data_IF_217802795515
#
_entry.id   IF_217802795515
#
_cell.length_a   1.000
_cell.length_b   1.000
_cell.length_c   1.000
_cell.angle_alpha   90.00
_cell.angle_beta   90.00
_cell.angle_gamma   90.00
#
_symmetry.space_group_name_H-M   'P 1'
#
loop_
_entity.id
_entity.type
_entity.pdbx_description
1 polymer ?
#
# COMPACT_ATOMS: atom_id res chain seq x y z
N UNK A 1 -35.16 11.84 -3.18
CA UNK A 1 -34.00 11.46 -3.76
C UNK A 1 -32.78 12.66 -3.14
N UNK A 2 -32.51 11.60 -2.33
CA UNK A 2 -31.48 11.91 -1.71
C UNK A 2 -30.38 12.20 -2.87
N UNK A 3 -29.25 13.57 -2.23
CA UNK A 3 -28.47 14.25 -3.69
C UNK A 3 -27.11 12.71 -3.37
N UNK A 4 -27.17 11.88 -3.77
CA UNK A 4 -26.50 10.99 -3.99
C UNK A 4 -24.65 11.58 -4.10
N UNK A 5 -24.46 12.35 -3.82
CA UNK A 5 -23.43 12.82 -3.83
C UNK A 5 -22.04 11.44 -4.55
N UNK A 6 -21.77 12.03 -5.41
CA UNK A 6 -21.00 11.49 -6.52
C UNK A 6 -19.43 11.03 -5.17
N UNK A 7 -19.23 9.46 -5.05
CA UNK A 7 -17.67 9.44 -4.52
C UNK A 7 -16.38 10.44 -4.67
N UNK A 8 -15.82 11.14 -3.82
CA UNK A 8 -14.89 11.89 -4.06
C UNK A 8 -13.38 11.14 -4.71
N UNK A 9 -13.65 9.85 -4.72
CA UNK A 9 -12.44 9.25 -5.62
C UNK A 9 -12.76 9.42 -7.54
N UNK A 10 -14.22 9.61 -7.47
CA UNK A 10 -14.41 9.31 -8.97
C UNK A 10 -14.23 11.25 -9.06
N UNK A 11 -14.18 12.03 -8.54
CA UNK A 11 -14.11 13.30 -9.04
C UNK A 11 -12.28 13.34 -9.23
N UNK A 12 -12.02 12.94 -8.58
CA UNK A 12 -10.11 12.38 -8.79
C UNK A 12 -9.81 11.83 -9.98
N UNK A 13 -10.26 10.45 -9.75
CA UNK A 13 -10.53 9.37 -11.17
C UNK A 13 -11.58 9.59 -12.00
N UNK A 14 -12.00 10.58 -12.82
CA UNK A 14 -13.38 10.86 -13.21
C UNK A 14 -13.73 9.57 -14.45
N UNK A 15 -12.45 8.80 -14.86
CA UNK A 15 -12.51 7.96 -16.01
C UNK A 15 -13.31 6.50 -15.04
N UNK A 16 -12.81 6.39 -13.95
CA UNK A 16 -13.26 5.12 -12.91
C UNK A 16 -14.96 5.38 -12.79
N UNK A 17 -15.85 6.91 -13.25
CA UNK A 17 -17.15 6.33 -12.76
C UNK A 17 -17.84 6.24 -14.27
N UNK A 18 -18.15 4.77 -14.00
CA UNK A 18 -19.33 4.96 -15.25
C UNK A 18 -20.27 5.59 -15.72
N UNK A 19 -20.77 6.76 -14.89
CA UNK A 19 -21.51 8.01 -15.17
C UNK A 19 -21.18 9.15 -15.36
N UNK A 20 -19.91 8.84 -15.80
CA UNK A 20 -18.96 10.50 -16.26
C UNK A 20 -19.79 11.40 -17.13
N UNK A 21 -20.31 10.74 -17.95
CA UNK A 21 -21.49 12.25 -18.80
C UNK A 21 -22.30 12.74 -18.07
N UNK A 22 -22.85 11.81 -17.32
CA UNK A 22 -24.00 12.36 -16.28
C UNK A 22 -23.44 13.57 -14.96
N UNK A 23 -22.40 13.17 -14.20
CA UNK A 23 -21.99 13.65 -13.16
C UNK A 23 -20.88 14.40 -13.41
N UNK A 24 -20.22 14.25 -14.39
CA UNK A 24 -19.06 15.48 -14.80
C UNK A 24 -18.97 15.74 -16.35
N UNK A 25 -19.99 16.53 -16.71
CA UNK A 25 -20.01 16.87 -18.32
C UNK A 25 -19.34 17.44 -18.80
N UNK A 26 -18.65 18.38 -18.02
CA UNK A 26 -17.30 18.59 -19.26
C UNK A 26 -16.14 18.26 -19.28
N UNK A 27 -15.67 16.94 -17.99
CA UNK A 27 -14.82 16.43 -18.12
C UNK A 27 -15.12 15.42 -19.50
N UNK A 28 -16.06 14.90 -19.42
CA UNK A 28 -16.88 13.77 -20.70
C UNK A 28 -16.43 14.10 -22.09
N UNK A 29 -16.91 15.70 -22.11
CA UNK A 29 -16.61 16.57 -23.29
C UNK A 29 -14.99 16.63 -23.96
N UNK A 30 -14.50 16.67 -22.57
CA UNK A 30 -12.65 16.45 -22.99
C UNK A 30 -12.35 15.07 -23.76
N UNK A 31 -12.60 14.16 -23.43
CA UNK A 31 -12.53 12.85 -23.53
C UNK A 31 -13.49 12.59 -25.05
N UNK A 32 -14.66 13.19 -25.45
CA UNK A 32 -15.05 12.82 -26.74
C UNK A 32 -14.43 13.79 -27.48
N UNK A 33 -14.11 14.44 -27.25
CA UNK A 33 -13.07 15.84 -27.99
C UNK A 33 -11.90 14.95 -28.80
N UNK A 34 -11.32 14.21 -27.31
CA UNK A 34 -9.83 13.73 -27.90
C UNK A 34 -10.53 12.19 -28.53
N UNK A 35 -11.51 11.95 -28.19
CA UNK A 35 -12.22 10.74 -28.72
C UNK A 35 -12.41 10.94 -30.50
N UNK A 36 -13.02 12.21 -31.29
CA UNK A 36 -13.30 12.67 -32.25
C UNK A 36 -12.00 12.79 -33.41
N UNK A 37 -10.80 13.33 -32.29
CA UNK A 37 -10.21 13.44 -33.26
C UNK A 37 -9.01 12.22 -33.80
N UNK A 38 -9.69 11.51 -32.93
CA UNK A 38 -8.96 9.91 -33.28
C UNK A 38 -9.56 9.51 -33.85
N UNK A 39 -10.86 8.85 -34.36
CA UNK A 39 -11.70 9.17 -35.38
C UNK A 39 -11.55 9.68 -36.47
N UNK A 40 -11.39 10.92 -36.71
CA UNK A 40 -11.19 11.60 -38.03
C UNK A 40 -9.54 11.09 -38.63
N UNK A 41 -8.61 10.36 -37.76
CA UNK A 41 -7.25 9.58 -38.30
C UNK A 41 -5.90 10.55 -37.59
N UNK A 42 -6.65 11.92 -36.79
CA UNK A 42 -5.10 11.93 -35.95
C UNK A 42 -4.60 10.83 -35.36
N UNK A 43 -3.13 10.96 -35.75
CA UNK A 43 -2.24 10.22 -34.97
C UNK A 43 -2.12 10.83 -33.45
N UNK A 44 -3.11 10.60 -32.48
CA UNK A 44 -3.32 10.90 -31.09
C UNK A 44 -2.64 10.39 -30.34
N UNK A 45 -1.96 8.68 -30.66
CA UNK A 45 -0.76 8.32 -30.28
C UNK A 45 0.19 8.68 -29.98
N UNK A 46 0.89 9.38 -30.63
CA UNK A 46 1.91 10.45 -30.52
C UNK A 46 1.86 11.59 -29.88
N UNK A 47 -0.08 12.13 -29.95
CA UNK A 47 -0.02 13.29 -28.78
C UNK A 47 -0.23 12.70 -27.74
N UNK A 48 -0.71 11.54 -27.41
CA UNK A 48 -0.71 11.41 -26.43
C UNK A 48 0.55 11.25 -25.18
N UNK A 49 1.66 10.18 -26.23
CA UNK A 49 2.91 10.07 -26.21
C UNK A 49 3.85 11.46 -25.97
N UNK A 50 3.63 12.31 -26.28
CA UNK A 50 3.97 13.51 -26.58
C UNK A 50 3.52 14.35 -25.25
N UNK A 51 2.34 14.30 -24.37
CA UNK A 51 2.17 15.04 -23.58
C UNK A 51 2.39 14.10 -22.21
N UNK A 52 2.62 13.21 -22.57
CA UNK A 52 3.04 11.87 -21.40
C UNK A 52 4.84 11.97 -21.48
N UNK A 53 4.92 12.62 -22.71
CA UNK A 53 6.62 12.47 -22.54
C UNK A 53 7.57 13.95 -21.74
N UNK A 54 6.33 14.62 -20.78
CA UNK A 54 6.90 15.89 -20.35
C UNK A 54 8.20 16.00 -19.02
N UNK A 55 8.57 14.74 -19.39
CA UNK A 55 9.90 14.65 -17.88
C UNK A 55 10.83 14.61 -18.76
N UNK A 56 11.93 15.38 -19.05
CA UNK A 56 13.51 15.86 -19.79
C UNK A 56 13.78 14.30 -18.70
N UNK A 57 14.23 13.27 -20.06
CA UNK A 57 15.04 12.30 -19.66
C UNK A 57 14.80 11.20 -19.46
N UNK A 58 13.30 11.33 -19.97
CA UNK A 58 12.81 9.05 -20.43
C UNK A 58 12.99 8.93 -21.84
N UNK A 59 13.09 7.82 -21.74
CA UNK A 59 13.16 6.77 -22.90
C UNK A 59 12.25 7.72 -23.84
N UNK A 60 12.56 7.40 -25.55
CA UNK A 60 11.30 7.22 -26.14
C UNK A 60 10.26 5.85 -25.87
N UNK A 61 9.47 6.70 -25.41
CA UNK A 61 8.36 5.75 -25.50
C UNK A 61 7.56 5.28 -26.40
N UNK A 62 7.99 4.30 -27.02
CA UNK A 62 6.55 3.76 -28.41
C UNK A 62 5.12 3.50 -28.04
N UNK A 63 4.56 3.33 -29.04
CA UNK A 63 3.15 3.63 -29.28
C UNK A 63 3.13 2.04 -28.18
N UNK A 64 3.96 0.53 -28.91
CA UNK A 64 4.36 -0.48 -28.53
C UNK A 64 4.43 -0.96 -26.74
N UNK A 65 5.28 0.07 -26.29
CA UNK A 65 5.09 -0.07 -24.50
C UNK A 65 3.63 0.91 -24.09
N UNK A 66 2.98 1.42 -24.80
CA UNK A 66 1.94 1.77 -24.52
C UNK A 66 0.35 0.84 -24.67
N UNK A 67 0.88 -0.60 -25.46
CA UNK A 67 0.40 -1.67 -25.69
C UNK A 67 0.29 -2.48 -24.53
N UNK A 68 2.06 -2.28 -23.72
CA UNK A 68 1.95 -3.28 -22.64
C UNK A 68 1.13 -2.95 -21.32
N UNK A 69 1.01 -1.73 -21.40
CA UNK A 69 0.26 -0.93 -20.14
C UNK A 69 -1.10 -1.53 -19.98
N UNK A 70 -1.72 -1.66 -21.49
CA UNK A 70 -3.40 -2.02 -21.62
C UNK A 70 -3.30 -3.47 -21.31
N UNK A 71 -2.04 -4.68 -21.58
CA UNK A 71 -2.32 -5.80 -20.55
C UNK A 71 -1.83 -6.19 -19.44
N UNK A 72 -1.10 -4.87 -18.68
CA UNK A 72 -0.39 -4.35 -17.10
C UNK A 72 -1.80 -4.51 -16.49
N UNK A 73 -2.55 -3.81 -17.27
CA UNK A 73 -4.46 -3.02 -16.44
C UNK A 73 -5.03 -4.27 -16.15
N UNK A 74 -4.69 -5.57 -17.44
CA UNK A 74 -6.03 -6.77 -17.46
C UNK A 74 -5.09 -7.56 -16.09
N UNK A 75 -3.67 -7.72 -15.86
CA UNK A 75 -3.19 -8.55 -14.52
C UNK A 75 -3.28 -7.77 -13.37
N UNK A 76 -3.35 -6.42 -13.47
CA UNK A 76 -3.94 -5.56 -12.38
C UNK A 76 -5.04 -6.18 -11.64
N UNK A 77 -5.72 -6.25 -12.67
CA UNK A 77 -7.46 -6.48 -12.10
C UNK A 77 -7.49 -8.09 -11.40
N UNK A 78 -7.03 -9.47 -12.72
CA UNK A 78 -6.50 -10.35 -12.09
C UNK A 78 -6.67 -10.53 -10.94
N UNK A 79 -4.68 -10.07 -10.40
CA UNK A 79 -4.33 -10.11 -9.50
C UNK A 79 -5.05 -9.80 -8.29
N UNK A 80 -6.10 -8.73 -8.58
CA UNK A 80 -6.52 -7.97 -7.11
C UNK A 80 -7.68 -9.12 -7.15
N UNK A 81 -8.81 -9.57 -8.17
CA UNK A 81 -9.82 -10.42 -7.90
C UNK A 81 -9.32 -11.43 -7.75
N UNK A 82 -8.02 -12.55 -7.46
CA UNK A 82 -7.18 -13.28 -6.47
C UNK A 82 -7.74 -13.48 -5.36
N UNK A 83 -7.79 -12.21 -4.44
CA UNK A 83 -8.54 -11.72 -3.62
C UNK A 83 -9.80 -12.26 -3.05
N UNK A 84 -10.50 -12.55 -4.07
CA UNK A 84 -12.18 -12.81 -3.68
C UNK A 84 -12.42 -14.71 -3.90
N UNK A 85 -13.12 -15.02 -3.41
CA UNK A 85 -13.81 -16.17 -3.77
C UNK A 85 -14.13 -16.27 -5.13
N UNK A 86 -13.90 -17.69 -5.97
CA UNK A 86 -13.78 -18.06 -7.34
C UNK A 86 -15.04 -17.60 -7.81
N UNK A 87 -15.96 -17.84 -7.30
CA UNK A 87 -17.75 -17.62 -7.16
C UNK A 87 -18.00 -15.91 -7.68
N UNK A 88 -17.33 -15.14 -6.89
CA UNK A 88 -17.45 -13.69 -6.90
C UNK A 88 -16.44 -13.40 -8.17
N UNK A 89 -15.16 -13.70 -8.00
CA UNK A 89 -14.36 -13.08 -8.73
C UNK A 89 -14.67 -13.63 -10.04
N UNK A 90 -15.08 -14.49 -10.37
CA UNK A 90 -15.48 -14.93 -12.18
C UNK A 90 -16.50 -14.02 -12.66
N UNK A 91 -17.48 -13.12 -12.58
CA UNK A 91 -18.68 -12.54 -12.56
C UNK A 91 -17.51 -10.93 -13.38
N UNK A 92 -16.78 -10.85 -12.11
CA UNK A 92 -16.22 -9.37 -11.99
C UNK A 92 -14.89 -9.46 -13.52
N UNK A 93 -14.99 -10.68 -13.91
CA UNK A 93 -13.30 -10.61 -15.11
C UNK A 93 -13.63 -9.67 -15.95
N UNK A 94 -12.57 -9.14 -16.93
CA UNK A 94 -12.63 -8.11 -17.72
C UNK A 94 -13.25 -8.82 -18.89
N UNK A 95 -14.32 -9.01 -19.29
CA UNK A 95 -15.32 -9.78 -20.53
C UNK A 95 -13.90 -9.99 -21.56
N UNK A 96 -13.80 -11.18 -22.20
CA UNK A 96 -13.10 -11.54 -22.83
C UNK A 96 -12.93 -10.41 -24.45
N UNK A 97 -13.93 -9.68 -24.86
CA UNK A 97 -13.74 -8.76 -25.90
C UNK A 97 -13.19 -7.80 -25.60
N UNK A 98 -13.21 -7.03 -24.34
CA UNK A 98 -12.46 -5.74 -23.74
C UNK A 98 -10.49 -6.77 -23.39
N UNK A 99 -10.69 -7.84 -22.80
CA UNK A 99 -9.13 -8.30 -22.84
C UNK A 99 -8.22 -8.47 -23.26
N UNK A 100 -9.00 -8.66 -24.81
CA UNK A 100 -7.75 -8.46 -26.16
C UNK A 100 -7.77 -7.56 -27.19
N UNK A 101 -8.59 -6.41 -26.44
CA UNK A 101 -8.32 -4.94 -27.15
C UNK A 101 -6.86 -4.50 -25.98
N UNK A 102 -5.64 -4.53 -27.15
CA UNK A 102 -4.62 -3.29 -26.60
C UNK A 102 -4.33 -2.34 -26.89
N UNK A 103 -5.26 -1.84 -27.96
CA UNK A 103 -5.09 -1.41 -28.64
C UNK A 103 -5.61 0.31 -28.62
N UNK A 104 -4.94 1.57 -28.29
CA UNK A 104 -5.84 2.97 -27.69
C UNK A 104 -7.34 3.12 -28.15
N UNK A 105 -7.06 3.47 -29.98
CA UNK A 105 -8.26 3.69 -30.94
C UNK A 105 -9.29 2.90 -30.62
N UNK A 106 -9.28 1.35 -30.30
CA UNK A 106 -10.02 0.08 -30.59
C UNK A 106 -10.66 0.52 -29.11
N UNK A 107 -10.00 1.15 -27.61
CA UNK A 107 -10.63 1.28 -26.26
C UNK A 107 -11.80 2.34 -26.71
N UNK A 108 -10.74 3.35 -27.16
CA UNK A 108 -11.65 4.73 -27.51
C UNK A 108 -12.92 4.35 -28.28
N UNK A 109 -12.96 4.04 -29.14
CA UNK A 109 -14.27 3.46 -29.44
C UNK A 109 -15.16 3.08 -29.00
N UNK A 110 -14.85 1.19 -28.43
CA UNK A 110 -15.39 0.72 -27.37
C UNK A 110 -16.21 1.66 -25.88
N UNK A 111 -15.33 2.90 -25.37
CA UNK A 111 -15.60 3.45 -24.40
C UNK A 111 -16.69 4.77 -25.13
N UNK A 112 -16.80 4.35 -26.02
CA UNK A 112 -17.62 5.98 -26.47
C UNK A 112 -19.24 5.06 -27.47
N UNK A 113 -18.98 3.90 -28.22
CA UNK A 113 -19.77 3.74 -29.04
C UNK A 113 -20.28 2.49 -28.61
N UNK A 114 -20.18 1.80 -27.88
CA UNK A 114 -20.76 0.33 -27.49
C UNK A 114 -21.55 0.67 -26.61
N UNK A 115 -22.66 0.03 -26.75
CA UNK A 115 -24.00 -0.12 -26.44
C UNK A 115 -24.10 -0.83 -25.10
N UNK A 116 -23.22 -1.88 -24.63
CA UNK A 116 -23.58 -2.80 -23.62
C UNK A 116 -23.11 -1.68 -22.38
N UNK A 117 -23.16 -1.54 -21.55
CA UNK A 117 -23.06 -0.71 -19.99
C UNK A 117 -21.39 -0.85 -19.81
N UNK A 118 -21.25 -1.96 -19.34
CA UNK A 118 -20.36 -3.28 -18.96
C UNK A 118 -19.09 -3.17 -19.78
N UNK A 119 -19.61 -3.30 -20.92
CA UNK A 119 -18.49 -3.32 -22.24
C UNK A 119 -17.75 -1.92 -21.97
N UNK A 120 -18.47 -0.95 -22.14
CA UNK A 120 -18.16 0.54 -22.21
C UNK A 120 -17.56 0.77 -21.13
N UNK A 121 -18.03 0.47 -20.13
CA UNK A 121 -17.17 0.99 -18.37
C UNK A 121 -15.57 0.22 -18.45
N UNK A 122 -15.74 -1.28 -19.14
CA UNK A 122 -14.43 -1.89 -18.68
C UNK A 122 -13.58 -1.47 -19.55
N UNK A 123 -13.67 -0.48 -21.12
CA UNK A 123 -12.77 -0.05 -22.12
C UNK A 123 -12.22 1.21 -21.19
N UNK A 124 -13.23 1.96 -20.69
CA UNK A 124 -12.75 3.22 -20.12
C UNK A 124 -11.90 2.84 -19.07
N UNK A 125 -12.36 1.78 -17.65
CA UNK A 125 -11.30 1.33 -16.96
C UNK A 125 -9.93 1.14 -17.28
N UNK A 126 -9.99 0.15 -18.38
CA UNK A 126 -8.59 -0.55 -19.24
C UNK A 126 -8.05 0.87 -19.46
N UNK A 127 -8.37 1.83 -20.39
CA UNK A 127 -7.43 3.09 -20.69
C UNK A 127 -7.21 3.77 -19.25
N UNK A 128 -7.81 3.95 -18.27
CA UNK A 128 -7.65 4.92 -17.47
C UNK A 128 -6.42 4.06 -16.38
N UNK A 129 -6.52 2.76 -16.18
CA UNK A 129 -5.51 2.07 -15.34
C UNK A 129 -4.19 1.99 -15.89
N UNK A 130 -4.16 1.75 -17.16
CA UNK A 130 -3.31 1.67 -18.25
C UNK A 130 -2.57 3.34 -18.29
N UNK A 131 -2.92 4.19 -17.97
CA UNK A 131 -2.65 5.71 -18.04
C UNK A 131 -2.21 5.76 -16.49
N UNK A 132 -2.67 5.49 -15.35
CA UNK A 132 -2.51 5.13 -14.14
C UNK A 132 -1.02 4.44 -14.17
N UNK A 133 -0.95 3.62 -14.42
CA UNK A 133 0.46 2.15 -14.26
C UNK A 133 1.40 2.90 -15.32
N UNK A 134 1.04 3.75 -16.60
CA UNK A 134 2.39 4.21 -17.23
C UNK A 134 2.82 5.65 -16.18
N UNK A 135 1.90 6.65 -15.51
CA UNK A 135 2.43 7.65 -14.64
C UNK A 135 3.27 7.02 -13.50
N UNK A 136 2.86 6.33 -13.43
CA UNK A 136 3.66 5.75 -11.97
C UNK A 136 5.26 5.08 -12.38
N UNK A 137 5.06 4.08 -13.21
CA UNK A 137 6.58 3.95 -13.99
C UNK A 137 7.25 4.90 -14.30
N UNK A 138 6.76 6.00 -14.90
CA UNK A 138 7.50 6.85 -15.56
C UNK A 138 7.44 8.29 -14.44
N UNK A 139 7.04 8.67 -13.45
CA UNK A 139 7.42 9.29 -12.57
C UNK A 139 8.61 8.92 -12.08
N UNK A 140 9.36 10.01 -11.73
CA UNK A 140 10.88 10.17 -11.05
C UNK A 140 10.81 9.86 -9.64
N UNK A 141 9.86 9.68 -8.90
CA UNK A 141 10.38 9.29 -7.54
C UNK A 141 10.16 8.33 -7.38
N UNK A 142 9.39 7.32 -8.49
CA UNK A 142 9.18 5.80 -8.52
C UNK A 142 10.47 5.24 -9.54
N UNK A 143 11.06 6.19 -10.14
CA UNK A 143 11.86 5.39 -11.14
C UNK A 143 13.42 5.55 -10.36
N UNK A 144 13.71 6.41 -9.77
CA UNK A 144 14.81 6.81 -8.98
C UNK A 144 14.73 6.35 -7.64
N UNK A 145 13.38 5.66 -7.40
CA UNK A 145 13.36 4.67 -5.79
C UNK A 145 14.03 3.53 -5.55
N UNK A 146 14.60 2.69 -6.38
CA UNK A 146 16.14 1.61 -6.09
C UNK A 146 17.19 2.22 -5.67
N UNK A 147 17.71 3.75 -6.36
CA UNK A 147 19.07 4.56 -5.80
C UNK A 147 18.75 5.45 -4.70
N UNK A 148 17.64 5.64 -4.29
CA UNK A 148 17.08 6.35 -3.35
C UNK A 148 17.41 5.46 -1.65
N UNK A 149 16.96 3.86 -1.64
CA UNK A 149 16.90 3.27 -1.21
C UNK A 149 18.40 2.66 -0.72
N UNK A 150 19.03 2.37 -1.81
CA UNK A 150 20.43 2.10 -1.63
C UNK A 150 21.27 3.14 -0.92
N UNK A 151 20.67 4.62 -0.94
CA UNK A 151 21.56 5.58 -0.82
C UNK A 151 21.16 6.11 1.01
N UNK A 152 19.75 5.66 1.35
CA UNK A 152 19.18 5.22 2.51
C UNK A 152 20.05 4.18 3.07
N UNK A 153 20.16 3.19 2.73
CA UNK A 153 20.65 2.13 3.23
C UNK A 153 22.31 2.64 3.71
N UNK A 154 22.86 3.01 2.67
CA UNK A 154 24.47 3.26 2.92
C UNK A 154 24.19 4.60 4.05
N UNK A 155 23.60 5.48 3.96
CA UNK A 155 23.25 6.66 5.58
C UNK A 155 23.04 5.93 6.79
N UNK A 156 22.50 4.70 6.79
CA UNK A 156 22.25 3.99 7.83
C UNK A 156 23.77 2.84 8.38
N UNK A 157 24.39 2.61 7.20
CA UNK A 157 25.49 1.75 7.39
C UNK A 157 25.89 2.44 7.73
N UNK A 158 26.86 4.32 7.22
CA UNK A 158 27.69 5.02 8.30
C UNK A 158 27.35 5.44 9.69
N UNK A 159 26.05 5.87 10.22
CA UNK A 159 24.94 6.31 10.95
C UNK A 159 24.96 5.55 12.33
N UNK A 160 24.08 4.29 11.77
CA UNK A 160 23.27 3.93 12.79
C UNK A 160 24.46 2.57 13.26
N UNK A 161 24.50 1.92 11.87
CA UNK A 161 25.24 0.28 12.04
C UNK A 161 26.67 0.80 12.39
N UNK A 162 27.46 1.32 11.73
CA UNK A 162 29.09 1.87 12.26
C UNK A 162 29.00 1.80 14.00
N UNK A 163 28.20 1.87 15.00
CA UNK A 163 28.31 1.45 16.10
C UNK A 163 27.66 0.56 16.84
N UNK A 164 27.04 -0.20 15.55
CA UNK A 164 26.34 -1.37 15.98
C UNK A 164 26.91 -2.61 16.23
N UNK A 165 27.25 -3.29 17.88
CA UNK A 165 27.55 -4.66 18.01
C UNK A 165 26.77 -5.68 18.10
N UNK A 166 27.05 -6.98 17.16
CA UNK A 166 26.46 -7.59 16.67
C UNK A 166 26.29 -8.61 18.16
N UNK A 167 24.82 -8.74 18.39
CA UNK A 167 24.71 -9.89 19.78
C UNK A 167 24.26 -11.29 19.30
N UNK A 168 23.88 -12.12 19.98
CA UNK A 168 23.58 -13.23 19.99
C UNK A 168 22.29 -13.34 19.35
N UNK A 169 21.71 -14.32 18.62
CA UNK A 169 20.57 -14.66 17.95
C UNK A 169 19.84 -15.06 18.92
N UNK A 170 18.79 -14.30 18.74
CA UNK A 170 17.54 -14.09 20.08
C UNK A 170 16.41 -15.37 19.08
N UNK A 171 16.12 -16.42 19.98
CA UNK A 171 14.33 -16.81 19.91
C UNK A 171 13.59 -16.25 20.41
N UNK A 172 12.50 -15.71 19.85
CA UNK A 172 11.47 -15.44 20.26
C UNK A 172 10.28 -16.51 19.97
N UNK A 173 9.42 -17.13 20.89
CA UNK A 173 8.35 -18.02 20.78
C UNK A 173 7.13 -17.21 21.11
N UNK A 174 5.71 -17.41 20.35
CA UNK A 174 4.66 -16.76 20.90
C UNK A 174 4.00 -17.43 20.52
N UNK A 175 2.36 -17.39 21.03
CA UNK A 175 1.33 -17.96 20.84
C UNK A 175 0.23 -17.25 21.13
N UNK A 176 -0.80 -17.15 20.02
CA UNK A 176 -2.00 -17.04 20.17
C UNK A 176 -3.76 -17.00 20.56
N UNK A 177 -3.63 -16.45 21.84
CA UNK A 177 -4.40 -16.57 22.90
C UNK A 177 -5.71 -15.93 22.70
N UNK A 178 -7.06 -16.70 23.05
CA UNK A 178 -8.24 -17.04 22.51
C UNK A 178 -9.10 -16.13 23.88
N UNK A 179 -8.77 -15.22 24.45
CA UNK A 179 -9.88 -14.55 25.70
C UNK A 179 -11.21 -14.66 26.02
N UNK A 180 -11.78 -14.26 26.80
CA UNK A 180 -13.19 -14.37 27.08
C UNK A 180 -13.61 -12.95 26.61
N UNK A 181 -14.80 -13.31 25.20
CA UNK A 181 -15.47 -12.58 24.35
C UNK A 181 -14.66 -12.53 22.84
N UNK A 182 -13.72 -13.72 22.62
CA UNK A 182 -13.30 -14.06 21.12
C UNK A 182 -11.95 -12.58 21.30
N UNK A 183 -11.48 -11.94 22.03
CA UNK A 183 -10.21 -11.01 22.03
C UNK A 183 -9.20 -12.14 22.09
N UNK A 184 -7.92 -11.64 21.11
CA UNK A 184 -7.22 -12.18 20.39
C UNK A 184 -5.66 -11.78 21.07
N UNK A 185 -5.47 -12.28 22.15
CA UNK A 185 -4.06 -12.27 22.53
C UNK A 185 -2.65 -12.77 22.05
N UNK A 186 -1.86 -12.23 21.96
CA UNK A 186 -0.44 -12.70 21.24
C UNK A 186 -0.10 -12.91 22.81
N UNK A 187 0.82 -13.86 23.49
CA UNK A 187 1.87 -14.54 24.67
C UNK A 187 3.14 -14.29 24.03
N UNK A 188 3.91 -13.57 24.52
CA UNK A 188 5.29 -14.21 24.19
C UNK A 188 5.93 -16.05 25.28
N UNK A 189 5.70 -16.68 24.85
CA UNK A 189 6.21 -17.69 26.01
C UNK A 189 7.87 -18.75 25.79
N UNK A 190 8.46 -19.15 26.63
CA UNK A 190 9.27 -18.84 27.29
C UNK A 190 10.46 -20.43 26.34
N UNK A 191 9.46 -21.23 25.77
CA UNK A 191 9.48 -22.44 25.10
C UNK A 191 8.51 -23.30 23.82
N UNK A 192 9.33 -23.95 23.15
CA UNK A 192 8.77 -24.43 22.07
C UNK A 192 7.38 -25.63 22.47
N UNK A 193 7.12 -25.78 23.49
CA UNK A 193 6.46 -27.14 23.91
C UNK A 193 5.02 -27.42 23.66
N UNK A 194 4.36 -26.17 22.84
CA UNK A 194 3.21 -26.45 22.70
C UNK A 194 2.70 -26.19 21.46
N UNK A 195 1.79 -27.07 20.44
CA UNK A 195 1.29 -27.22 19.01
C UNK A 195 0.69 -25.81 18.16
N UNK A 196 0.70 -25.20 18.86
CA UNK A 196 0.50 -23.97 18.66
C UNK A 196 1.21 -22.62 19.02
N UNK A 197 2.62 -22.85 19.06
CA UNK A 197 3.78 -21.74 19.56
C UNK A 197 4.28 -21.70 18.25
N UNK A 198 4.78 -20.60 17.98
CA UNK A 198 5.59 -20.41 16.59
C UNK A 198 6.31 -19.42 16.96
N UNK A 199 8.17 -19.55 16.51
CA UNK A 199 8.64 -19.21 17.18
C UNK A 199 9.79 -18.50 15.97
N UNK A 200 10.47 -17.68 16.22
CA UNK A 200 11.04 -16.79 15.12
C UNK A 200 12.83 -16.38 15.82
N UNK A 201 13.67 -16.59 14.99
CA UNK A 201 14.46 -16.30 15.57
C UNK A 201 15.32 -15.28 14.77
N UNK A 202 15.44 -14.09 15.83
CA UNK A 202 16.48 -12.52 15.37
C UNK A 202 17.62 -12.56 15.33
N UNK A 203 18.94 -12.51 14.42
CA UNK A 203 20.01 -11.26 14.42
C UNK A 203 19.74 -10.18 15.05
N UNK A 204 20.07 -10.19 16.32
CA UNK A 204 20.05 -8.79 17.15
C UNK A 204 21.23 -8.33 17.34
N UNK A 205 21.16 -6.91 16.75
CA UNK A 205 22.08 -5.52 17.23
C UNK A 205 21.64 -5.07 18.19
N UNK A 206 22.83 -4.54 18.61
CA UNK A 206 22.78 -3.45 19.76
C UNK A 206 23.47 -2.03 19.59
N UNK A 207 22.63 -1.30 19.40
CA UNK A 207 23.04 -0.13 19.14
C UNK A 207 23.42 1.54 20.39
N UNK A 208 24.27 1.95 20.55
CA UNK A 208 24.44 2.82 21.67
C UNK A 208 23.72 3.78 21.30
N UNK A 209 23.13 4.15 22.95
CA UNK A 209 22.14 5.68 23.21
C UNK A 209 22.93 6.39 23.09
N UNK A 210 22.61 8.06 22.61
CA UNK A 210 23.74 8.98 23.41
C UNK A 210 23.78 9.35 24.30
N UNK A 211 23.12 8.87 25.55
CA UNK A 211 23.36 9.03 26.71
C UNK A 211 24.22 7.99 27.73
N UNK A 212 24.40 6.98 26.90
CA UNK A 212 25.44 5.62 27.04
C UNK A 212 24.84 4.75 28.39
N UNK A 213 23.51 4.84 28.76
CA UNK A 213 23.30 4.65 29.86
C UNK A 213 22.49 2.89 29.23
N UNK A 214 21.94 2.65 27.95
CA UNK A 214 21.16 1.68 27.80
C UNK A 214 21.61 1.37 26.10
N UNK A 215 21.87 -0.05 25.65
CA UNK A 215 21.99 0.20 24.44
C UNK A 215 20.38 -0.26 24.23
N UNK A 216 20.17 0.62 22.58
CA UNK A 216 18.81 0.22 22.09
C UNK A 216 19.18 -1.86 20.98
N UNK A 217 18.43 -2.48 21.77
CA UNK A 217 17.89 -3.90 21.00
C UNK A 217 17.51 -3.49 19.55
N UNK A 218 17.84 -3.84 18.01
CA UNK A 218 17.46 -4.02 17.21
C UNK A 218 17.30 -5.17 16.77
N UNK A 219 16.17 -6.23 16.64
CA UNK A 219 15.75 -7.64 16.26
C UNK A 219 16.02 -8.09 14.62
N UNK A 220 15.47 -6.84 14.00
CA UNK A 220 15.36 -6.31 12.58
C UNK A 220 15.00 -5.53 12.19
N UNK A 221 15.89 -4.96 10.79
CA UNK A 221 15.85 -3.79 10.03
C UNK A 221 15.75 -4.16 8.25
N UNK A 222 14.51 -3.51 7.90
CA UNK A 222 14.45 -3.64 6.67
C UNK A 222 14.10 -2.58 6.40
N UNK A 223 14.57 -2.02 4.68
CA UNK A 223 13.96 -1.28 3.82
C UNK A 223 13.56 -2.00 3.02
N UNK A 224 12.41 -1.27 2.20
CA UNK A 224 11.66 -1.45 1.24
C UNK A 224 11.47 -0.33 -0.07
N UNK A 225 11.65 -0.75 -1.33
CA UNK A 225 10.82 0.20 -2.00
C UNK A 225 9.61 -1.24 -2.54
N UNK A 226 8.50 -0.18 -2.90
CA UNK A 226 7.25 -0.56 -2.76
C UNK A 226 6.64 -1.32 -4.18
N UNK A 227 7.32 -1.23 -5.10
CA UNK A 227 7.78 -2.15 -6.45
C UNK A 227 8.35 -3.35 -5.66
N UNK A 228 9.09 -3.66 -4.92
CA UNK A 228 9.47 -4.84 -4.32
C UNK A 228 8.66 -6.02 -3.64
N UNK A 229 8.99 -6.97 -3.38
CA UNK A 229 7.78 -8.22 -3.00
C UNK A 229 7.62 -7.50 -1.68
N UNK A 230 6.43 -7.83 -1.55
CA UNK A 230 5.65 -7.98 -0.11
C UNK A 230 6.26 -9.41 0.88
N UNK A 231 6.45 -9.10 2.25
CA UNK A 231 6.14 -9.97 2.81
C UNK A 231 5.46 -11.45 2.33
N UNK A 232 5.46 -12.64 2.15
CA UNK A 232 4.47 -13.82 2.07
C UNK A 232 4.04 -13.96 3.28
N UNK A 233 3.07 -14.64 3.63
CA UNK A 233 2.80 -15.52 4.99
C UNK A 233 4.17 -16.26 5.52
N UNK A 234 4.12 -16.43 6.63
CA UNK A 234 5.73 -17.32 6.47
C UNK A 234 5.27 -18.69 5.92
N UNK A 235 6.37 -19.27 5.85
CA UNK A 235 6.41 -20.94 5.54
C UNK A 235 7.04 -21.30 6.20
N UNK A 236 6.65 -22.48 7.00
CA UNK A 236 7.68 -23.81 8.15
C UNK A 236 8.74 -24.12 7.29
N UNK A 237 9.85 -23.49 7.56
CA UNK A 237 11.29 -24.27 7.26
C UNK A 237 11.28 -25.56 7.94
N UNK A 238 11.51 -26.73 7.24
CA UNK A 238 11.86 -27.52 7.53
C UNK A 238 12.64 -28.30 9.28
N UNK A 239 13.42 -27.00 9.68
CA UNK A 239 14.11 -27.06 10.80
C UNK A 239 13.38 -26.16 12.21
N UNK A 240 11.59 -25.70 12.03
CA UNK A 240 10.48 -25.59 12.29
C UNK A 240 10.69 -24.56 13.15
N UNK A 241 11.72 -23.47 12.24
CA UNK A 241 11.74 -22.03 12.54
C UNK A 241 11.05 -21.42 11.44
N UNK A 242 10.18 -20.47 11.62
CA UNK A 242 9.19 -19.51 10.94
C UNK A 242 10.57 -18.66 9.98
N UNK A 243 10.76 -18.34 9.19
CA UNK A 243 11.17 -16.96 8.04
C UNK A 243 10.38 -16.52 7.84
N UNK A 244 10.18 -15.11 8.02
CA UNK A 244 9.66 -14.28 7.43
C UNK A 244 10.27 -14.09 5.79
N UNK A 245 9.42 -14.81 4.81
CA UNK A 245 10.38 -15.54 3.39
C UNK A 245 9.44 -14.26 2.56
N UNK A 246 9.83 -13.57 1.65
CA UNK A 246 9.08 -12.80 0.84
C UNK A 246 9.04 -13.09 -0.67
N UNK A 247 7.34 -13.72 -1.07
CA UNK A 247 6.88 -13.56 -2.10
C UNK A 247 6.03 -12.50 -2.97
N UNK A 248 6.62 -12.42 -4.44
CA UNK A 248 6.12 -11.25 -5.12
C UNK A 248 4.50 -11.20 -5.08
N UNK A 249 3.77 -10.06 -4.30
CA UNK A 249 2.60 -9.62 -3.83
C UNK A 249 1.59 -9.89 -5.14
N UNK A 250 2.23 -9.09 -6.45
CA UNK A 250 1.91 -8.90 -7.67
C UNK A 250 2.15 -9.96 -8.39
N UNK A 251 2.34 -11.31 -8.73
CA UNK A 251 3.49 -12.25 -9.59
C UNK A 251 2.47 -12.22 -11.10
N UNK A 252 1.68 -11.76 -11.84
CA UNK A 252 1.22 -11.62 -12.72
C UNK A 252 1.73 -10.62 -13.75
N UNK A 253 1.81 -9.38 -12.72
CA UNK A 253 1.91 -8.44 -13.45
C UNK A 253 3.58 -7.68 -14.21
N UNK A 254 4.61 -8.55 -13.21
CA UNK A 254 6.00 -8.19 -13.51
C UNK A 254 6.31 -7.09 -12.72
N UNK A 255 5.79 -6.06 -13.75
CA UNK A 255 6.32 -4.78 -12.79
C UNK A 255 5.45 -4.00 -11.92
N UNK A 256 5.54 -4.39 -10.76
CA UNK A 256 5.03 -4.69 -9.35
C UNK A 256 4.00 -3.14 -9.00
N UNK A 257 4.02 -2.18 -9.83
CA UNK A 257 3.44 -0.88 -9.63
C UNK A 257 1.74 -1.01 -8.82
N UNK A 258 1.26 -2.13 -8.97
CA UNK A 258 -0.24 -2.34 -8.78
C UNK A 258 -0.58 -1.83 -7.25
N UNK A 259 0.39 -1.88 -6.22
CA UNK A 259 -0.01 -1.46 -5.18
C UNK A 259 0.23 -0.06 -5.12
N UNK A 260 0.49 0.86 -6.00
CA UNK A 260 1.15 2.34 -5.94
C UNK A 260 -0.45 3.19 -6.80
N UNK A 261 -0.90 2.14 -7.79
CA UNK A 261 -1.72 2.20 -8.00
C UNK A 261 -3.26 2.23 -7.53
N UNK A 262 -3.23 0.88 -6.49
CA UNK A 262 -4.32 0.71 -5.74
C UNK A 262 -4.25 1.83 -4.63
N UNK A 263 -3.19 2.46 -4.02
CA UNK A 263 -2.87 3.64 -3.40
C UNK A 263 -4.25 4.65 -3.71
N UNK A 264 -3.35 5.17 -5.08
CA UNK A 264 -3.82 6.59 -5.76
C UNK A 264 -5.01 6.21 -5.73
N UNK A 265 -6.12 5.28 -6.18
CA UNK A 265 -7.60 5.34 -6.41
C UNK A 265 -8.19 5.14 -5.43
N UNK A 266 -7.74 4.71 -4.27
CA UNK A 266 -8.36 4.86 -2.95
C UNK A 266 -8.43 6.01 -2.11
N UNK A 267 -7.14 6.45 -2.35
CA UNK A 267 -6.85 7.64 -1.32
C UNK A 267 -7.55 8.81 -2.57
N UNK A 268 -7.97 8.68 -3.75
CA UNK A 268 -8.03 9.74 -4.74
C UNK A 268 -6.68 10.63 -4.91
N UNK A 269 -6.04 10.41 -5.11
CA UNK A 269 -4.30 11.14 -5.62
C UNK A 269 -4.00 10.73 -7.23
N UNK A 270 -4.43 11.77 -8.24
CA UNK A 270 -4.34 11.90 -9.53
C UNK A 270 -2.37 11.86 -10.28
N UNK A 271 -1.70 12.18 -9.27
CA UNK A 271 -0.11 12.07 -9.32
C UNK A 271 0.58 11.44 -8.22
N UNK A 272 1.43 10.46 -8.85
CA UNK A 272 2.47 9.07 -8.36
C UNK A 272 3.01 10.39 -7.12
N UNK A 273 3.21 11.79 -7.66
CA UNK A 273 4.06 12.23 -6.82
C UNK A 273 4.25 12.19 -5.68
N UNK A 274 2.63 12.43 -5.35
CA UNK A 274 2.31 12.67 -4.31
C UNK A 274 1.89 11.86 -2.98
N UNK A 275 2.49 10.32 -3.82
CA UNK A 275 2.77 8.84 -3.09
C UNK A 275 4.20 9.38 -1.98
N UNK A 276 4.31 9.17 -0.90
CA UNK A 276 5.35 9.71 -0.32
C UNK A 276 6.27 8.18 0.34
N UNK A 277 5.23 6.84 0.21
CA UNK A 277 6.09 5.97 1.35
C UNK A 277 6.38 5.34 0.28
N UNK A 278 6.92 5.61 -0.75
CA UNK A 278 7.31 4.45 -1.76
C UNK A 278 8.45 3.49 -1.76
N UNK A 279 9.97 4.46 -0.36
CA UNK A 279 11.03 3.80 0.20
C UNK A 279 10.02 4.24 1.43
N UNK A 280 10.01 2.99 2.25
CA UNK A 280 9.06 2.33 3.48
C UNK A 280 10.78 1.87 4.31
N UNK A 281 10.93 2.09 5.84
CA UNK A 281 12.07 1.47 6.51
C UNK A 281 11.28 0.74 7.56
N UNK A 282 11.76 -0.34 8.03
CA UNK A 282 11.01 -1.18 9.17
C UNK A 282 11.83 -1.58 9.87
N UNK A 283 11.88 -1.00 11.01
CA UNK A 283 12.98 -1.35 12.72
C UNK A 283 11.84 -2.09 13.49
N UNK A 284 12.41 -3.34 14.30
CA UNK A 284 11.62 -4.26 14.90
C UNK A 284 13.10 -3.99 16.15
N UNK A 285 12.07 -3.56 17.09
CA UNK A 285 12.93 -3.33 18.45
C UNK A 285 12.61 -3.91 19.15
N UNK A 286 13.32 -3.98 20.78
CA UNK A 286 12.62 -5.01 21.72
C UNK A 286 11.58 -4.61 22.36
N UNK A 287 11.33 -3.64 22.62
CA UNK A 287 10.04 -2.61 23.42
C UNK A 287 9.74 -1.50 23.50
N UNK A 288 9.12 -0.80 23.81
CA UNK A 288 8.54 0.40 23.72
C UNK A 288 9.77 2.18 23.99
N UNK A 289 10.27 1.13 25.06
CA UNK A 289 11.36 2.33 25.08
C UNK A 289 12.65 2.62 23.96
N UNK A 290 13.28 1.29 23.46
CA UNK A 290 14.02 1.16 22.60
C UNK A 290 13.48 1.76 21.39
N UNK A 291 12.01 1.67 21.01
CA UNK A 291 11.13 2.47 19.45
C UNK A 291 11.64 3.84 19.88
N UNK A 292 11.12 4.68 21.29
CA UNK A 292 11.71 6.05 20.99
C UNK A 292 13.15 6.22 21.09
N UNK A 293 13.80 5.27 22.20
CA UNK A 293 15.38 5.97 21.88
C UNK A 293 16.17 5.56 20.32
N UNK A 294 15.58 4.83 19.29
CA UNK A 294 16.07 4.61 18.27
C UNK A 294 15.58 5.75 17.31
N UNK A 295 14.08 6.43 17.21
CA UNK A 295 13.57 7.43 16.65
C UNK A 295 14.01 8.81 17.03
N UNK A 296 14.04 8.72 18.31
CA UNK A 296 14.95 10.28 18.58
C UNK A 296 16.94 10.13 18.10
N UNK A 297 17.51 9.25 17.76
CA UNK A 297 18.70 9.02 17.04
C UNK A 297 18.52 8.90 15.96
N UNK A 298 17.45 8.10 15.04
CA UNK A 298 17.53 8.72 13.60
C UNK A 298 17.38 10.24 13.44
N UNK A 299 16.13 11.01 14.13
CA UNK A 299 15.54 12.20 13.81
C UNK A 299 17.29 13.11 14.22
N UNK A 300 17.99 12.54 15.02
CA UNK A 300 18.81 13.75 15.35
C UNK A 300 20.03 13.36 14.45
N UNK A 301 20.33 11.64 13.44
CA UNK A 301 21.36 11.68 12.52
C UNK A 301 20.65 11.97 10.99
N UNK A 302 19.26 12.13 10.97
CA UNK A 302 18.95 12.66 9.61
C UNK A 302 18.19 14.08 9.95
N UNK A 303 19.04 14.94 10.26
CA UNK A 303 19.05 16.74 10.06
C UNK A 303 18.35 17.23 11.05
N UNK A 304 17.73 16.49 12.29
CA UNK A 304 16.84 17.24 13.28
C UNK A 304 14.97 17.32 12.78
N UNK A 305 14.46 17.53 13.65
CA UNK A 305 12.91 17.58 13.79
C UNK A 305 12.37 18.40 12.54
N UNK A 306 13.20 19.26 11.78
CA UNK A 306 12.42 19.90 10.65
C UNK A 306 12.27 18.86 9.51
N UNK A 307 13.18 18.02 9.72
CA UNK A 307 13.14 16.69 8.22
C UNK A 307 12.28 15.89 8.55
N UNK A 308 11.47 15.10 9.49
CA UNK A 308 10.59 15.06 10.17
C UNK A 308 9.40 15.00 9.96
N UNK A 309 8.02 14.72 9.61
CA UNK A 309 6.78 14.79 9.36
C UNK A 309 5.91 13.92 9.37
N UNK A 310 4.61 14.16 9.67
CA UNK A 310 3.31 12.89 9.53
C UNK A 310 3.78 11.88 10.82
N UNK A 311 4.22 12.11 12.10
CA UNK A 311 4.13 11.55 13.43
C UNK A 311 2.86 10.75 13.59
N UNK A 312 3.08 9.42 13.57
CA UNK A 312 2.31 9.10 14.00
C UNK A 312 2.36 8.07 15.43
N UNK A 313 1.62 7.85 16.35
CA UNK A 313 2.48 7.23 17.82
C UNK A 313 1.41 6.53 18.17
N UNK A 314 1.52 5.54 18.18
CA UNK A 314 0.42 4.37 18.17
C UNK A 314 0.51 3.66 19.97
N UNK A 315 1.98 3.57 19.91
CA UNK A 315 2.76 3.11 21.04
C UNK A 315 2.32 4.00 23.02
N UNK A 316 2.08 4.97 22.40
CA UNK A 316 1.08 5.19 23.60
C UNK A 316 -0.05 6.57 23.57
N UNK A 317 -0.21 7.16 22.30
CA UNK A 317 -1.44 7.81 22.34
C UNK A 317 -2.18 7.82 21.27
N UNK A 318 -2.94 6.96 22.09
CA UNK A 318 -4.54 6.11 20.65
C UNK A 318 -5.38 7.68 20.40
N UNK A 319 -5.23 8.42 20.19
CA UNK A 319 -5.69 9.58 19.60
C UNK A 319 -4.96 9.82 18.54
N UNK A 320 -3.56 9.25 18.37
CA UNK A 320 -3.15 9.16 17.07
C UNK A 320 -3.59 7.69 16.07
N UNK A 321 -4.78 7.23 16.64
CA UNK A 321 -5.26 6.31 16.24
C UNK A 321 -5.63 6.84 15.01
N UNK A 322 -6.80 7.74 15.09
CA UNK A 322 -7.03 8.70 14.07
C UNK A 322 -6.61 8.96 12.93
N UNK A 323 -5.69 9.24 12.75
CA UNK A 323 -3.97 9.35 11.80
C UNK A 323 -4.12 8.25 10.46
N UNK A 324 -4.15 6.93 11.39
CA UNK A 324 -3.60 5.58 10.59
C UNK A 324 -4.99 5.27 9.52
N UNK A 325 -4.78 4.77 8.57
CA UNK A 325 -5.98 4.27 8.27
C UNK A 325 -7.07 3.89 8.63
N UNK A 326 -8.08 4.27 7.90
CA UNK A 326 -9.74 3.54 9.06
C UNK A 326 -9.62 1.89 8.81
N UNK A 327 -8.84 1.68 7.77
CA UNK A 327 -9.08 0.06 7.57
C UNK A 327 -7.79 -0.93 9.14
N UNK A 328 -6.77 -0.24 9.66
CA UNK A 328 -5.64 -0.45 10.26
C UNK A 328 -6.79 -1.01 11.86
N UNK A 329 -5.99 -2.18 11.97
CA UNK A 329 -6.79 -2.76 13.42
C UNK A 329 -6.76 -2.24 14.55
N UNK A 330 -7.88 -2.17 15.68
CA UNK A 330 -7.47 -1.79 16.97
C UNK A 330 -5.95 -2.23 17.78
N UNK A 331 -5.68 -3.56 17.24
CA UNK A 331 -4.46 -4.00 17.67
C UNK A 331 -3.28 -3.59 16.97
N UNK A 332 -3.24 -3.00 16.21
CA UNK A 332 -1.82 -2.38 15.20
C UNK A 332 -1.33 -1.41 15.97
N UNK A 333 0.04 -1.52 16.50
CA UNK A 333 0.65 -0.05 16.90
C UNK A 333 1.75 -0.34 16.60
N UNK A 334 2.45 1.25 16.04
CA UNK A 334 3.77 1.21 15.66
C UNK A 334 3.76 2.62 16.29
N UNK A 335 5.14 3.16 15.91
CA UNK A 335 5.59 4.66 15.76
C UNK A 335 5.94 4.98 14.28
N UNK A 336 4.91 5.62 13.54
CA UNK A 336 5.68 6.04 12.19
C UNK A 336 5.82 7.33 11.93
N UNK A 337 6.94 7.99 10.80
CA UNK A 337 6.90 8.90 10.62
C UNK A 337 7.95 9.07 9.32
N UNK A 338 7.50 10.05 8.53
CA UNK A 338 8.42 10.45 7.13
C UNK A 338 9.29 11.55 6.90
N UNK A 339 10.41 10.86 7.24
CA UNK A 339 11.85 11.13 6.87
C UNK A 339 11.93 11.83 5.72
N UNK A 340 12.59 13.32 5.42
CA UNK A 340 13.24 13.84 4.06
C UNK A 340 14.36 13.93 4.01
N UNK A 341 14.85 12.63 3.14
CA UNK A 341 16.51 12.65 2.91
C UNK A 341 16.87 13.31 1.63
N UNK A 342 18.15 14.11 1.78
CA UNK A 342 18.44 14.86 0.48
C UNK A 342 19.80 13.89 0.38
N UNK A 343 19.48 14.13 -0.90
CA UNK A 343 20.38 12.99 -2.27
C UNK A 343 21.43 14.54 -3.19
N UNK A 344 22.00 14.44 -3.84
CA UNK A 344 22.60 14.71 -5.13
C UNK A 344 21.35 14.11 -6.40
N UNK A 345 21.53 14.97 -7.23
CA UNK A 345 21.24 14.55 -8.27
C UNK A 345 22.21 14.71 -9.47
N UNK A 346 21.95 13.26 -10.24
CA UNK A 346 22.64 12.82 -11.14
C UNK A 346 22.91 13.81 -12.05
N UNK A 347 21.79 14.29 -12.68
CA UNK A 347 21.11 15.06 -13.70
C UNK A 347 21.12 16.60 -13.69
N UNK A 348 21.18 16.61 -12.14
CA UNK A 348 20.93 18.51 -11.96
C UNK A 348 21.96 18.79 -10.95
N UNK A 349 22.67 20.21 -11.03
CA UNK A 349 23.67 20.82 -9.79
C UNK A 349 22.20 20.73 -8.59
N UNK A 350 21.22 20.93 -8.71
CA UNK A 350 20.22 21.02 -7.41
C UNK A 350 19.75 19.47 -6.76
N UNK A 351 20.41 19.72 -5.38
CA UNK A 351 19.71 18.33 -4.71
C UNK A 351 19.35 18.62 -4.57
N UNK A 352 18.11 17.29 -4.60
CA UNK A 352 16.43 17.26 -3.81
C UNK A 352 15.82 16.61 -3.04
N UNK A 353 15.11 16.69 -2.34
CA UNK A 353 14.92 15.32 -1.31
C UNK A 353 14.03 14.51 -1.47
N UNK A 354 13.58 13.28 -0.82
CA UNK A 354 13.14 12.04 -1.17
C UNK A 354 12.66 11.55 0.04
N UNK A 355 11.26 10.93 0.15
CA UNK A 355 10.75 10.47 1.43
C UNK A 355 10.90 9.59 1.72
N UNK A 356 11.28 8.72 2.83
CA UNK A 356 11.37 7.45 3.65
C UNK A 356 10.12 7.09 4.72
N UNK A 357 9.32 6.35 4.77
CA UNK A 357 8.35 6.23 5.43
C UNK A 357 9.39 5.23 6.79
N UNK A 358 9.22 6.15 7.74
CA UNK A 358 10.36 5.15 8.62
C UNK A 358 8.80 4.33 9.91
N UNK A 359 9.37 3.25 10.11
CA UNK A 359 7.95 2.36 11.17
C UNK A 359 8.78 1.62 11.92
N UNK A 360 8.49 1.89 13.11
CA UNK A 360 9.73 1.56 14.47
C UNK A 360 8.12 0.38 15.22
N UNK A 361 8.54 -0.77 15.48
CA UNK A 361 7.57 -1.49 15.81
C UNK A 361 8.65 -2.75 17.10
N UNK A 362 7.96 -2.36 18.31
CA UNK A 362 8.12 -3.26 19.48
C UNK A 362 8.02 -4.94 18.79
N UNK A 363 8.76 -5.99 19.66
CA UNK A 363 8.88 -7.52 18.44
C UNK A 363 7.64 -7.86 18.63
N UNK A 364 7.21 -7.86 20.05
CA UNK A 364 5.06 -8.13 20.45
C UNK A 364 4.54 -7.63 19.20
N UNK A 365 4.65 -6.26 18.94
CA UNK A 365 3.06 -5.91 18.32
C UNK A 365 3.80 -6.05 16.77
N UNK A 366 5.06 -6.27 16.62
CA UNK A 366 5.33 -6.71 14.89
C UNK A 366 4.86 -7.97 14.65
N UNK A 367 4.91 -9.41 15.75
CA UNK A 367 4.26 -10.63 15.55
C UNK A 367 3.22 -10.14 15.50
N UNK A 368 2.64 -9.66 16.37
CA UNK A 368 0.64 -9.89 16.08
C UNK A 368 0.63 -9.49 14.81
N UNK A 369 1.72 -8.55 13.74
CA UNK A 369 0.94 -8.22 12.13
C UNK A 369 1.46 -9.73 11.32
N UNK A 370 2.12 -10.84 12.00
CA UNK A 370 2.68 -11.56 10.73
C UNK A 370 1.41 -13.09 11.53
N UNK A 371 0.95 -12.82 12.16
CA UNK A 371 -0.34 -13.48 12.46
C UNK A 371 -1.19 -13.59 11.49
N UNK A 372 -1.55 -14.33 10.32
CA UNK A 372 -2.83 -13.91 9.74
C UNK A 372 -4.20 -14.00 10.35
N UNK A 373 -4.30 -15.08 11.62
CA UNK A 373 -5.42 -14.86 12.23
C UNK A 373 -6.08 -13.85 12.91
N UNK A 374 -5.07 -12.90 13.26
CA UNK A 374 -4.78 -11.60 14.21
C UNK A 374 -5.31 -10.27 13.35
N UNK A 375 -6.48 -9.68 13.65
CA UNK A 375 -7.42 -8.80 13.08
C UNK A 375 -6.23 -7.82 12.83
N UNK A 376 -4.69 -7.28 13.01
CA UNK A 376 -4.14 -6.50 12.86
C UNK A 376 -3.01 -7.06 11.80
N UNK A 377 -3.31 -8.45 11.52
CA UNK A 377 -2.27 -8.92 10.44
C UNK A 377 -2.33 -8.45 9.02
N UNK A 378 -1.02 -7.77 8.44
CA UNK A 378 -1.31 -6.97 7.32
C UNK A 378 -1.89 -7.44 6.18
N UNK A 379 -2.28 -9.58 6.18
CA UNK A 379 -2.74 -9.76 4.90
C UNK A 379 -4.72 -9.29 5.28
N UNK A 380 -4.68 -8.88 6.30
CA UNK A 380 -6.39 -8.88 6.55
C UNK A 380 -6.42 -7.40 6.38
N UNK A 381 -5.35 -6.81 6.86
CA UNK A 381 -5.39 -4.97 6.77
C UNK A 381 -5.71 -4.79 5.24
N UNK A 382 -5.11 -5.39 4.11
CA UNK A 382 -5.07 -5.01 2.58
C UNK A 382 -5.92 -5.95 2.08
N UNK A 383 -6.33 -6.99 2.49
CA UNK A 383 -8.09 -7.78 2.61
C UNK A 383 -9.37 -6.60 2.37
N UNK A 384 -9.03 -5.48 3.91
CA UNK A 384 -10.37 -4.97 4.03
C UNK A 384 -10.02 -3.54 3.06
N UNK A 385 -8.44 -3.11 2.81
CA UNK A 385 -8.67 -1.96 1.93
C UNK A 385 -8.91 -2.37 0.36
N UNK A 386 -8.82 -3.27 0.05
CA UNK A 386 -9.34 -3.77 -1.42
C UNK A 386 -11.16 -3.94 -1.26
N UNK A 387 -11.61 -4.37 -0.37
CA UNK A 387 -13.09 -5.03 -0.07
C UNK A 387 -13.90 -3.48 -0.26
N UNK A 388 -13.29 -3.01 0.95
CA UNK A 388 -14.00 -1.62 1.31
C UNK A 388 -13.72 -0.73 0.48
N UNK A 389 -12.35 -0.22 -0.21
CA UNK A 389 -12.12 1.31 -0.88
C UNK A 389 -12.19 0.81 -2.51
N UNK A 390 -11.52 -0.74 -2.47
CA UNK A 390 -10.93 -0.20 -4.04
C UNK A 390 -12.18 -1.08 -4.91
N UNK A 391 -12.61 -2.24 -4.67
CA UNK A 391 -13.69 -3.07 -5.29
C UNK A 391 -14.48 -2.29 -5.75
N UNK A 392 -15.56 -1.34 -4.92
CA UNK A 392 -16.76 -0.45 -5.75
C UNK A 392 -15.92 0.23 -6.25
N UNK A 393 -14.84 0.83 -6.33
CA UNK A 393 -14.72 1.45 -7.21
C UNK A 393 -14.43 1.08 -8.51
N UNK A 394 -13.98 0.21 -8.64
CA UNK A 394 -12.99 -0.42 -9.76
C UNK A 394 -14.25 -1.10 -10.13
N UNK A 395 -15.38 -1.76 -9.46
CA UNK A 395 -16.47 -3.17 -10.26
C UNK A 395 -17.61 -2.47 -9.40
N UNK A 396 -18.46 -0.87 -9.91
CA UNK A 396 -18.89 -0.54 -9.41
C UNK A 396 -20.70 -1.12 -9.91
N UNK A 397 -21.50 -1.56 -8.14
CA UNK A 397 -22.97 -2.23 -8.19
C UNK A 397 -23.61 -2.06 -9.21
N UNK A 398 -24.29 -1.15 -10.14
CA UNK A 398 -25.14 -0.57 -11.10
C UNK A 398 -24.41 -1.33 -12.30
N UNK A 399 -22.83 -2.11 -12.61
CA UNK A 399 -22.06 -2.46 -14.04
C UNK A 399 -22.07 -3.75 -13.39
N UNK A 400 -22.02 -4.23 -12.30
CA UNK A 400 -21.57 -5.71 -11.68
C UNK A 400 -22.80 -6.26 -11.29
N UNK A 401 -23.64 -5.38 -10.34
CA UNK A 401 -25.30 -6.15 -9.69
C UNK A 401 -24.67 -5.57 -8.21
N UNK A 402 -25.63 -5.89 -7.53
CA UNK A 402 -26.03 -6.02 -5.93
C UNK A 402 -24.78 -6.62 -5.08
N UNK A 403 -24.41 -7.82 -5.47
CA UNK A 403 -23.62 -8.93 -5.10
C UNK A 403 -22.38 -7.78 -4.29
N UNK A 404 -21.96 -6.89 -4.97
CA UNK A 404 -20.85 -6.44 -4.41
C UNK A 404 -21.03 -5.12 -3.38
N UNK A 405 -22.41 -4.68 -3.49
CA UNK A 405 -22.66 -4.04 -1.78
C UNK A 405 -22.79 -4.97 -0.98
N UNK A 406 -23.15 -5.98 -1.15
CA UNK A 406 -23.41 -6.88 -0.32
C UNK A 406 -21.86 -7.18 0.46
N UNK A 407 -20.23 -7.15 -0.60
CA UNK A 407 -19.21 -7.77 -0.26
C UNK A 407 -18.95 -6.50 0.43
N UNK A 408 -19.24 -5.00 0.36
CA UNK A 408 -18.55 -3.90 1.12
C UNK A 408 -19.55 -3.76 2.17
N UNK A 409 -20.91 -4.12 2.02
CA UNK A 409 -21.55 -4.21 3.74
C UNK A 409 -21.30 -5.24 4.44
N UNK A 410 -21.16 -6.26 3.72
CA UNK A 410 -20.80 -7.51 4.47
C UNK A 410 -20.41 -7.74 5.57
N UNK A 411 -20.37 -8.24 7.46
CA UNK A 411 -20.24 -8.14 8.36
C UNK A 411 -19.62 -9.42 8.75
N UNK A 412 -18.49 -9.86 7.85
CA UNK A 412 -17.58 -11.11 7.54
C UNK A 412 -17.10 -10.64 8.66
N UNK A 413 -16.26 -9.82 8.60
CA UNK A 413 -15.20 -9.05 10.00
C UNK A 413 -15.82 -8.60 11.10
N UNK A 414 -16.94 -8.17 11.55
CA UNK A 414 -18.23 -8.05 12.23
C UNK A 414 -18.03 -9.13 14.05
N UNK A 415 -18.39 -9.82 12.86
CA UNK A 415 -17.99 -11.10 14.22
C UNK A 415 -17.00 -11.53 14.95
N UNK A 416 -15.93 -10.96 14.38
CA UNK A 416 -14.36 -11.83 14.59
C UNK A 416 -13.82 -10.86 15.78
N UNK A 417 -13.95 -8.98 15.74
CA UNK A 417 -13.01 -8.40 16.22
C UNK A 417 -13.85 -6.99 17.28
N UNK A 418 -15.23 -6.95 17.27
CA UNK A 418 -14.81 -5.71 17.68
C UNK A 418 -15.78 -5.50 18.71
N UNK A 419 -15.60 -6.66 19.70
CA UNK A 419 -15.94 -6.66 21.22
C UNK A 419 -15.20 -5.32 22.18
N UNK A 420 -14.60 -4.43 21.85
CA UNK A 420 -13.62 -3.62 22.23
C UNK A 420 -14.50 -2.18 23.02
N UNK A 421 -15.50 -1.74 22.24
CA UNK A 421 -16.28 -0.93 22.68
C UNK A 421 -16.34 -1.31 24.09
N UNK A 422 -15.60 -1.09 25.56
CA UNK A 422 -16.23 -0.57 26.90
C UNK A 422 -16.52 1.03 27.01
N UNK A 423 -17.58 1.21 26.86
CA UNK A 423 -18.04 2.64 27.14
C UNK A 423 -17.91 2.83 28.65
N UNK A 424 -16.71 3.41 28.81
CA UNK A 424 -15.73 3.80 30.10
C UNK A 424 -17.21 5.42 30.53
N UNK A 425 -18.45 4.36 31.48
CA UNK A 425 -19.32 5.22 31.91
C UNK A 425 -18.23 6.36 33.33
N UNK A 426 -18.92 7.29 33.19
CA UNK A 426 -17.98 8.16 34.19
C UNK A 426 -18.11 8.11 35.46
N UNK A 427 -17.20 7.40 36.54
CA UNK A 427 -17.87 7.18 37.73
C UNK A 427 -18.65 8.60 38.23
N UNK A 428 -19.45 8.93 38.89
CA UNK A 428 -20.00 9.95 39.56
C UNK A 428 -18.46 10.19 40.75
N UNK A 429 -18.66 11.47 40.42
CA UNK A 429 -17.73 12.14 42.13
C UNK A 429 -18.80 12.38 42.65
N UNK A 430 -18.70 11.87 43.94
CA UNK A 430 -19.04 11.42 45.45
C UNK A 430 -18.40 12.69 45.92
N UNK A 431 -19.20 13.57 46.39
CA UNK A 431 -19.16 15.29 46.62
C UNK A 431 -18.50 14.95 48.35
#
# INVERSE_FOLDING_TARGET
>A
MSDSSVPFQYRVHPPLDPRLPANQPAIAKMYLTAYRRIKEGHNLGDYFLRVYRRDPGGADNTLQELESYFHDADLYLDDLLRLLPERIAFPLRPLPRIRRVNNIRELFLRAFEERVPRLRYEAQRKLYLAKLLFDVDHCRSIRDAPQHKEHWDNLLDEILWAEAENADQIEICAVLEHGVRGRQHLAIVPTRAATDVRCWKFPVRSVATRLGKRKIQIYHYRSRFKRAATPAPDLEVKSGFWHANELPRWPGLGRRSGSIVSKMIRRGIDDPRQIQDVIGAMFIVGNRHDAYSLERKLVHAFGGPFRWRDRVDTLTNERDRGKLDANSGSGFRVLKEIADILIKDPVSPVPYFFSVEVQIYPVEDYLRTLYDAHFASHTSYKRRQFLRELLPLLFPPYIYGDEIERLTNGDDDARAGDADDESVTPKPMST
#
